data_IF_650967511138
#
_entry.id   IF_650967511138
#
_cell.length_a   1.000
_cell.length_b   1.000
_cell.length_c   1.000
_cell.angle_alpha   90.00
_cell.angle_beta   90.00
_cell.angle_gamma   90.00
#
_symmetry.space_group_name_H-M   'P 1'
#
loop_
_entity.id
_entity.type
_entity.pdbx_description
1 polymer ?
#
# COMPACT_ATOMS: atom_id res chain seq x y z
N UNK A 1 -6.02 7.95 2.85
CA UNK A 1 -4.69 7.49 3.24
C UNK A 1 -4.47 7.32 4.62
N UNK A 2 -3.82 6.39 5.09
CA UNK A 2 -3.05 6.21 6.16
C UNK A 2 -1.29 6.78 6.34
N UNK A 3 -1.09 7.42 7.26
CA UNK A 3 0.28 7.50 7.31
C UNK A 3 1.13 7.63 8.43
N UNK A 4 2.06 8.15 8.60
CA UNK A 4 2.91 8.39 9.84
C UNK A 4 2.93 7.18 10.44
N UNK A 5 3.10 5.60 10.37
CA UNK A 5 3.08 4.99 10.58
C UNK A 5 3.74 4.22 12.04
N UNK A 6 3.15 3.92 13.02
CA UNK A 6 3.44 3.75 14.38
C UNK A 6 5.51 3.16 14.50
N UNK A 7 6.48 3.35 13.40
CA UNK A 7 7.47 2.67 13.15
C UNK A 7 9.03 3.81 13.52
N UNK A 8 7.97 4.77 13.60
CA UNK A 8 8.81 5.89 13.93
C UNK A 8 8.29 7.34 15.15
N UNK A 9 7.41 6.58 16.20
CA UNK A 9 7.05 7.39 16.56
C UNK A 9 6.80 6.37 18.55
N UNK A 10 6.54 7.15 19.38
CA UNK A 10 6.24 6.20 20.97
C UNK A 10 5.10 5.42 20.68
N UNK A 11 5.37 4.94 21.55
CA UNK A 11 4.02 3.89 22.06
C UNK A 11 2.95 4.08 21.34
N UNK A 12 1.91 5.45 22.23
CA UNK A 12 0.72 5.79 22.35
C UNK A 12 0.57 5.86 20.43
N UNK A 13 1.23 5.75 19.49
CA UNK A 13 1.44 6.29 17.90
C UNK A 13 0.77 4.58 17.55
N UNK A 14 1.33 3.80 18.16
CA UNK A 14 1.78 2.50 17.41
C UNK A 14 0.41 1.51 17.40
N UNK A 15 -0.31 1.65 16.64
CA UNK A 15 -1.67 0.87 16.41
C UNK A 15 -1.89 0.57 14.97
N UNK A 16 -1.45 -0.61 14.41
CA UNK A 16 -1.70 -0.77 13.07
C UNK A 16 -2.64 -1.78 12.72
N UNK A 17 -3.80 -2.06 13.99
CA UNK A 17 -4.96 -2.93 14.03
C UNK A 17 -6.17 -2.58 13.55
N UNK A 18 -6.27 -1.21 12.28
CA UNK A 18 -7.20 -0.77 11.55
C UNK A 18 -7.37 -1.81 10.56
N UNK A 19 -6.34 -2.21 9.27
CA UNK A 19 -6.04 -2.92 8.85
C UNK A 19 -7.13 -4.24 8.78
N UNK A 20 -6.75 -5.10 9.84
CA UNK A 20 -6.80 -6.31 10.53
C UNK A 20 -8.49 -6.21 10.94
N UNK A 21 -9.02 -4.84 11.54
CA UNK A 21 -10.41 -4.84 11.86
C UNK A 21 -11.10 -4.80 11.03
N UNK A 22 -11.37 -4.39 9.68
CA UNK A 22 -11.57 -3.72 8.34
C UNK A 22 -11.84 -5.54 7.96
N UNK A 23 -10.37 -6.15 7.40
CA UNK A 23 -10.93 -7.15 7.00
C UNK A 23 -11.25 -8.27 7.19
N UNK A 24 -11.68 -8.03 8.94
CA UNK A 24 -12.06 -8.90 9.73
C UNK A 24 -13.93 -8.85 9.32
N UNK A 25 -14.11 -7.75 8.97
CA UNK A 25 -15.42 -7.50 8.70
C UNK A 25 -15.93 -7.94 7.17
N UNK A 26 -15.15 -8.21 6.37
CA UNK A 26 -15.57 -9.20 5.58
C UNK A 26 -16.02 -8.22 4.26
N UNK A 27 -15.70 -6.93 4.24
CA UNK A 27 -16.81 -6.07 3.41
C UNK A 27 -15.91 -6.23 2.03
N UNK A 28 -16.14 -7.12 1.20
CA UNK A 28 -15.41 -7.05 -0.42
C UNK A 28 -15.71 -5.77 -1.04
N UNK A 29 -16.44 -4.72 -0.68
CA UNK A 29 -16.43 -3.56 -0.92
C UNK A 29 -14.93 -2.44 -1.07
N UNK A 30 -14.38 -2.90 0.08
CA UNK A 30 -13.22 -2.12 0.69
C UNK A 30 -11.69 -2.48 -0.19
N UNK A 31 -10.86 -2.02 -0.69
CA UNK A 31 -9.62 -1.96 -0.85
C UNK A 31 -8.53 -1.24 0.06
N UNK A 32 -7.71 -2.56 0.43
CA UNK A 32 -6.33 -2.11 0.92
C UNK A 32 -5.26 -2.08 0.53
N UNK A 33 -4.43 -0.99 0.42
CA UNK A 33 -3.49 -1.30 -0.49
C UNK A 33 -1.98 -0.86 0.45
N UNK A 34 -0.99 -1.64 0.05
CA UNK A 34 0.19 -1.47 1.06
C UNK A 34 1.28 -0.85 -0.16
N UNK A 35 1.67 0.09 -0.98
CA UNK A 35 2.34 0.25 -1.74
C UNK A 35 3.78 0.35 -1.09
N UNK A 36 4.57 -0.40 -1.65
CA UNK A 36 6.33 -0.51 -1.11
C UNK A 36 7.12 0.53 -1.23
N UNK A 37 6.99 2.05 -1.81
CA UNK A 37 7.83 3.10 -2.11
C UNK A 37 7.20 4.30 -2.90
N UNK A 38 7.34 5.24 -2.82
CA UNK A 38 6.60 6.47 -3.36
C UNK A 38 6.13 6.55 -4.72
N UNK A 39 6.85 5.87 -5.82
CA UNK A 39 6.17 5.81 -7.10
C UNK A 39 4.75 4.90 -7.00
N UNK A 40 5.23 4.16 -6.33
CA UNK A 40 4.14 2.84 -6.03
C UNK A 40 3.02 3.55 -5.29
N UNK A 41 3.18 4.45 -4.51
CA UNK A 41 1.90 5.03 -3.94
C UNK A 41 1.49 6.20 -4.71
N UNK A 42 2.25 6.98 -5.52
CA UNK A 42 1.51 8.29 -6.35
C UNK A 42 0.46 7.10 -7.77
N UNK A 43 0.76 5.75 -8.00
CA UNK A 43 0.37 5.04 -8.30
C UNK A 43 -1.03 4.35 -7.92
N UNK A 44 -1.31 4.24 -7.11
CA UNK A 44 -2.14 3.51 -5.96
C UNK A 44 -3.64 4.64 -5.67
N UNK A 45 -2.45 6.00 -5.62
CA UNK A 45 -3.38 7.18 -5.29
C UNK A 45 -4.22 7.23 -6.23
N UNK A 46 -3.62 7.77 -7.75
CA UNK A 46 -4.24 7.52 -8.92
C UNK A 46 -5.15 6.71 -9.38
N UNK A 47 -5.13 5.16 -9.41
CA UNK A 47 -5.82 4.00 -9.08
C UNK A 47 -6.64 4.36 -8.48
N UNK A 48 -6.66 4.32 -7.11
CA UNK A 48 -7.88 4.63 -6.00
C UNK A 48 -8.92 5.34 -6.60
N UNK A 49 -8.44 6.74 -6.75
CA UNK A 49 -9.02 8.21 -7.18
C UNK A 49 -9.59 7.89 -8.27
N UNK A 50 -9.01 7.23 -9.52
CA UNK A 50 -9.54 6.96 -10.89
C UNK A 50 -10.48 6.45 -11.20
N UNK A 51 -10.11 4.91 -10.71
CA UNK A 51 -10.40 3.56 -10.79
C UNK A 51 -11.29 2.86 -9.52
N UNK A 52 -11.34 2.75 -8.77
CA UNK A 52 -12.28 2.60 -7.62
C UNK A 52 -13.04 3.45 -6.98
N UNK A 53 -14.38 2.93 -7.64
CA UNK A 53 -15.86 3.73 -7.10
C UNK A 53 -15.67 2.91 -5.91
N UNK A 54 -15.04 2.82 -4.88
CA UNK A 54 -14.77 2.04 -3.42
C UNK A 54 -13.78 2.31 -2.32
N UNK A 55 -14.38 2.46 -1.02
CA UNK A 55 -13.66 3.18 -0.01
C UNK A 55 -12.27 2.14 0.07
N UNK A 56 -10.88 3.37 -0.18
CA UNK A 56 -10.01 2.42 -0.75
C UNK A 56 -8.72 3.24 0.63
N UNK A 57 -7.93 2.30 1.81
CA UNK A 57 -7.37 2.66 2.15
C UNK A 57 -5.92 2.32 2.17
N UNK A 58 -5.08 3.53 1.56
CA UNK A 58 -3.28 3.27 0.49
C UNK A 58 -3.12 3.77 1.80
N UNK A 59 -2.06 2.48 2.93
CA UNK A 59 -1.16 3.16 3.96
C UNK A 59 0.28 2.89 3.10
N UNK A 60 0.90 4.09 3.38
CA UNK A 60 2.22 4.96 2.95
C UNK A 60 3.14 5.02 4.05
N UNK A 61 4.50 5.18 4.22
CA UNK A 61 5.43 5.64 4.86
C UNK A 61 5.14 7.40 4.47
N UNK A 62 5.87 8.31 5.12
CA UNK A 62 6.22 9.53 4.90
C UNK A 62 8.03 9.44 4.97
N UNK A 63 8.54 8.78 5.17
CA UNK A 63 10.19 8.62 5.17
C UNK A 63 10.50 8.47 4.40
N UNK A 64 11.66 8.62 3.81
CA UNK A 64 12.96 7.91 2.37
C UNK A 64 12.89 6.32 3.06
N UNK A 65 12.11 6.23 1.49
CA UNK A 65 12.44 4.64 1.33
C UNK A 65 13.16 4.45 0.23
N UNK A 66 13.47 3.21 -0.23
CA UNK A 66 14.40 2.46 -1.08
C UNK A 66 13.20 2.19 -2.63
N UNK A 67 14.23 3.04 -3.64
CA UNK A 67 12.92 3.29 -5.00
C UNK A 67 13.32 1.88 -5.43
N UNK A 68 11.87 1.11 -5.74
CA UNK A 68 12.22 -0.52 -6.97
C UNK A 68 12.16 0.14 -8.22
N UNK A 69 12.61 -0.70 -9.05
CA UNK A 69 11.91 -0.61 -10.17
C UNK A 69 10.82 -0.91 -10.68
N UNK A 70 10.43 -0.03 -11.81
CA UNK A 70 8.90 0.39 -12.18
C UNK A 70 7.96 -0.79 -13.05
N UNK A 71 9.16 -1.66 -13.60
CA UNK A 71 8.98 -2.59 -14.66
C UNK A 71 7.49 -3.49 -14.28
N UNK A 72 7.22 -3.66 -13.01
CA UNK A 72 6.16 -4.27 -12.62
C UNK A 72 4.78 -3.75 -11.97
N UNK A 73 5.47 -2.52 -12.19
CA UNK A 73 3.94 -1.49 -11.34
C UNK A 73 2.63 -1.89 -12.07
N UNK A 74 2.19 -1.98 -13.33
CA UNK A 74 0.93 -2.24 -14.24
C UNK A 74 0.74 -3.77 -13.45
N UNK A 75 1.15 -4.64 -13.23
CA UNK A 75 1.10 -5.95 -13.00
C UNK A 75 0.43 -6.18 -11.36
N UNK A 76 1.00 -4.94 -11.03
CA UNK A 76 1.12 -4.71 -9.08
C UNK A 76 -0.26 -3.85 -9.20
N UNK A 77 -0.57 -3.14 -9.89
CA UNK A 77 -1.84 -2.42 -10.07
C UNK A 77 -3.13 -3.72 -10.54
N UNK A 78 -2.68 -3.93 -11.22
CA UNK A 78 -3.84 -4.85 -12.04
C UNK A 78 -4.09 -5.85 -10.80
N UNK A 79 -3.13 -7.08 -10.63
CA UNK A 79 -3.56 -8.03 -9.63
C UNK A 79 -3.34 -7.87 -8.00
N UNK A 80 -2.61 -6.85 -7.61
CA UNK A 80 -2.78 -6.64 -6.51
C UNK A 80 -1.24 -7.00 -5.93
N UNK A 81 -0.04 -7.67 -6.75
CA UNK A 81 1.03 -8.38 -6.77
C UNK A 81 1.61 -8.53 -8.15
N UNK A 82 2.93 -9.18 -7.63
CA UNK A 82 3.89 -9.11 -9.02
C UNK A 82 5.40 -9.42 -8.34
N UNK A 83 5.91 -10.28 -9.49
CA UNK A 83 6.87 -11.01 -8.70
C UNK A 83 8.69 -10.05 -9.34
N UNK A 84 9.05 -9.87 -8.43
CA UNK A 84 10.34 -8.69 -8.55
C UNK A 84 11.24 -9.40 -9.45
N UNK A 85 11.56 -8.78 -10.33
CA UNK A 85 13.19 -10.08 -10.81
C UNK A 85 14.04 -9.64 -10.21
N UNK A 86 14.44 -8.72 -10.20
CA UNK A 86 15.90 -7.96 -9.29
C UNK A 86 15.53 -8.44 -7.74
N UNK A 87 15.08 -8.96 -7.21
CA UNK A 87 14.54 -9.32 -6.02
C UNK A 87 14.88 -10.89 -6.27
N UNK A 88 14.40 -11.76 -7.48
CA UNK A 88 14.00 -13.01 -7.42
C UNK A 88 15.58 -14.19 -7.43
N UNK A 89 16.46 -12.97 -8.14
CA UNK A 89 17.93 -13.77 -8.37
C UNK A 89 18.95 -13.37 -7.26
N UNK A 90 19.97 -14.43 -6.65
CA UNK A 90 20.51 -14.38 -5.72
C UNK A 90 21.85 -13.17 -6.26
#
# INVERSE_FOLDING_TARGET
LLTSLGWHNTLTHQNPSLTSALLAGGDTTLHILTPADPARTAAALTFALRKLDRCTVVVAGKHTTVHHPLETLDEELRHGIAIWPHLTHP
#
